data_IF_974020391087
#
_entry.id   IF_974020391087
#
_cell.length_a   1.000
_cell.length_b   1.000
_cell.length_c   1.000
_cell.angle_alpha   90.00
_cell.angle_beta   90.00
_cell.angle_gamma   90.00
#
_symmetry.space_group_name_H-M   'P 1'
#
loop_
_entity.id
_entity.type
_entity.pdbx_description
1 polymer ?
#
# COMPACT_ATOMS: atom_id res chain seq x y z
N UNK A 1 18.89 4.64 -13.17
CA UNK A 1 18.07 5.11 -12.62
C UNK A 1 17.43 5.87 -13.65
N UNK A 2 17.31 7.00 -14.00
CA UNK A 2 16.60 7.50 -15.17
C UNK A 2 16.26 7.14 -16.29
N UNK A 3 17.29 6.04 -16.71
CA UNK A 3 16.87 5.62 -18.07
C UNK A 3 15.72 3.91 -17.77
N UNK A 4 15.72 3.50 -16.61
CA UNK A 4 14.68 3.01 -16.47
C UNK A 4 13.33 3.50 -16.14
N UNK A 5 13.05 4.92 -15.69
CA UNK A 5 11.95 5.39 -15.77
C UNK A 5 11.86 5.75 -17.16
N UNK A 6 12.92 5.98 -18.17
CA UNK A 6 12.17 6.57 -19.64
C UNK A 6 12.08 5.39 -20.67
N UNK A 7 12.42 4.32 -19.88
CA UNK A 7 11.75 2.93 -20.74
C UNK A 7 10.34 2.48 -19.76
N UNK A 8 10.12 2.78 -19.24
CA UNK A 8 8.66 2.31 -18.79
C UNK A 8 7.99 3.79 -18.96
N UNK A 9 8.24 4.75 -19.30
CA UNK A 9 7.57 6.24 -20.02
C UNK A 9 7.42 5.51 -20.90
N UNK A 10 7.98 5.13 -22.09
CA UNK A 10 7.87 4.38 -23.64
C UNK A 10 7.19 3.70 -23.88
N UNK A 11 6.94 2.51 -22.72
CA UNK A 11 6.12 1.42 -22.55
C UNK A 11 4.70 1.84 -22.47
N UNK A 12 4.83 2.70 -21.82
CA UNK A 12 3.20 2.97 -21.22
C UNK A 12 2.83 3.97 -22.35
N UNK A 13 3.31 4.99 -22.82
CA UNK A 13 2.94 5.48 -23.97
C UNK A 13 2.74 4.55 -25.65
N UNK A 14 3.33 3.53 -25.78
CA UNK A 14 3.54 3.39 -27.25
C UNK A 14 2.89 2.22 -26.96
N UNK A 15 2.69 1.32 -25.93
CA UNK A 15 2.45 -0.06 -25.86
C UNK A 15 0.45 -0.30 -25.81
N UNK A 16 -0.44 -1.07 -26.80
CA UNK A 16 -1.38 -1.23 -26.57
C UNK A 16 -1.91 -1.74 -25.28
N UNK A 17 -3.04 -1.06 -25.21
CA UNK A 17 -3.31 -0.70 -23.68
C UNK A 17 -3.57 -2.61 -22.60
N UNK A 18 -4.09 -3.54 -23.51
CA UNK A 18 -4.42 -5.12 -23.53
C UNK A 18 -2.75 -5.57 -23.21
N UNK A 19 -2.09 -5.02 -23.24
CA UNK A 19 -0.43 -5.94 -23.17
C UNK A 19 0.12 -4.52 -22.24
N UNK A 20 -0.72 -3.22 -21.79
CA UNK A 20 0.07 -2.02 -21.23
C UNK A 20 0.43 -2.35 -19.60
N UNK A 21 1.61 -3.01 -18.97
CA UNK A 21 1.62 -2.85 -17.46
C UNK A 21 0.78 -1.97 -16.82
N UNK A 22 1.43 -0.53 -16.30
CA UNK A 22 0.45 0.44 -15.87
C UNK A 22 -0.72 0.14 -16.29
N UNK A 23 -1.59 0.59 -17.49
CA UNK A 23 -3.12 0.53 -17.51
C UNK A 23 -3.81 -1.20 -16.76
N UNK A 24 -3.16 -2.02 -17.06
CA UNK A 24 -3.66 -3.47 -16.56
C UNK A 24 -3.80 -3.46 -15.04
N UNK A 25 -2.74 -2.75 -14.57
CA UNK A 25 -2.40 -2.78 -13.36
C UNK A 25 -3.63 -1.57 -12.51
N UNK A 26 -3.57 -0.42 -13.31
CA UNK A 26 -4.62 0.32 -12.78
C UNK A 26 -6.26 0.00 -12.72
N UNK A 27 -6.06 -0.90 -14.38
CA UNK A 27 -7.49 -1.54 -14.02
C UNK A 27 -8.00 -2.51 -12.88
N UNK A 28 -7.23 -3.30 -12.58
CA UNK A 28 -7.44 -4.28 -11.79
C UNK A 28 -7.45 -3.81 -10.41
N UNK A 29 -6.71 -2.16 -9.98
CA UNK A 29 -6.84 -2.13 -8.85
C UNK A 29 -8.27 -1.11 -9.11
N UNK A 30 -8.59 -0.55 -9.77
CA UNK A 30 -9.66 -0.20 -10.04
C UNK A 30 -11.30 -1.17 -9.91
N UNK A 31 -10.97 -2.32 -10.40
CA UNK A 31 -11.88 -3.52 -10.61
C UNK A 31 -12.00 -3.85 -8.66
N UNK A 32 -10.96 -4.35 -7.87
CA UNK A 32 -11.14 -4.52 -6.64
C UNK A 32 -11.79 -3.18 -5.90
N UNK A 33 -11.04 -2.19 -5.99
CA UNK A 33 -11.83 -1.18 -4.97
C UNK A 33 -13.86 -0.90 -5.85
N UNK A 34 -13.62 -0.59 -7.00
CA UNK A 34 -14.68 -0.28 -6.84
C UNK A 34 -16.12 -1.29 -7.00
N UNK A 35 -15.82 -2.52 -7.30
CA UNK A 35 -16.91 -3.52 -7.84
C UNK A 35 -16.49 -4.61 -6.61
N UNK A 36 -15.17 -4.87 -5.61
CA UNK A 36 -15.33 -5.55 -5.01
C UNK A 36 -15.04 -4.96 -3.32
N UNK A 37 -15.34 -3.25 -3.01
CA UNK A 37 -15.04 -2.56 -1.91
C UNK A 37 -13.47 -2.71 -1.57
N UNK A 38 -12.81 -3.38 -2.03
CA UNK A 38 -11.41 -3.42 -1.50
C UNK A 38 -10.59 -2.24 -0.79
N UNK A 39 -11.02 -1.76 0.21
CA UNK A 39 -10.63 -0.62 0.38
C UNK A 39 -8.62 -0.28 0.72
N UNK A 40 -7.86 -1.26 0.40
CA UNK A 40 -6.87 -1.40 0.95
C UNK A 40 -5.73 -2.33 -0.07
N UNK A 41 -4.69 -2.11 -1.00
CA UNK A 41 -3.53 -2.92 -1.86
C UNK A 41 -2.19 -2.94 -0.80
N UNK A 42 -1.61 -3.92 -0.48
CA UNK A 42 -0.34 -4.21 0.32
C UNK A 42 0.36 -4.96 -0.77
N UNK A 43 1.09 -4.15 -0.54
CA UNK A 43 2.72 -4.08 -1.10
C UNK A 43 3.84 -4.53 -0.51
N UNK A 44 3.87 -6.12 -1.33
CA UNK A 44 5.23 -6.82 -0.60
C UNK A 44 6.07 -7.43 -1.32
N UNK A 45 7.30 -6.14 -1.35
CA UNK A 45 8.51 -6.70 -1.81
C UNK A 45 9.11 -7.79 -1.26
N UNK A 46 10.15 -8.85 -1.68
CA UNK A 46 10.92 -9.74 -1.10
C UNK A 46 12.21 -9.41 -1.58
N UNK A 47 12.63 -7.86 -1.05
CA UNK A 47 13.94 -7.57 -0.84
C UNK A 47 13.89 -6.45 0.01
N UNK A 48 15.11 -6.76 1.02
CA UNK A 48 15.41 -5.71 2.16
C UNK A 48 15.00 -4.40 1.79
N UNK A 49 16.45 -3.96 0.83
CA UNK A 49 16.23 -3.16 0.06
C UNK A 49 15.26 -2.21 -0.58
N UNK A 50 14.30 -2.47 -0.77
CA UNK A 50 12.91 -1.75 -0.41
C UNK A 50 12.36 -1.94 0.39
N UNK A 51 12.84 -1.97 1.89
CA UNK A 51 11.82 -1.93 2.94
C UNK A 51 11.31 -0.55 3.15
N UNK A 52 11.41 0.80 2.73
CA UNK A 52 10.62 2.01 2.01
C UNK A 52 9.90 2.12 1.18
N UNK A 53 9.79 1.04 0.40
CA UNK A 53 9.07 1.36 -1.22
C UNK A 53 7.80 1.33 -0.81
N UNK A 54 7.54 0.14 -0.10
CA UNK A 54 5.98 0.62 0.41
C UNK A 54 4.91 1.63 0.73
N UNK A 55 6.25 2.67 2.04
CA UNK A 55 5.86 3.83 2.17
C UNK A 55 6.16 4.90 1.44
N UNK A 56 6.96 4.77 0.28
CA UNK A 56 7.29 5.72 -0.78
C UNK A 56 5.77 5.80 -1.27
N UNK A 57 5.44 4.54 -1.97
CA UNK A 57 4.47 4.44 -2.82
C UNK A 57 3.14 4.64 -1.93
N UNK A 58 3.29 5.12 -0.25
CA UNK A 58 1.92 5.50 0.19
C UNK A 58 1.70 7.19 0.06
N UNK A 59 2.62 7.61 0.38
CA UNK A 59 2.45 9.07 -0.47
C UNK A 59 2.47 8.91 -1.95
N UNK A 60 3.11 8.06 -2.77
CA UNK A 60 2.91 8.59 -4.49
C UNK A 60 1.02 8.06 -4.78
N UNK A 61 0.54 7.17 -4.28
CA UNK A 61 -1.00 6.74 -4.51
C UNK A 61 -1.89 7.53 -3.42
N UNK A 62 -1.67 7.99 -2.42
CA UNK A 62 -2.88 7.76 -1.59
C UNK A 62 -2.97 9.71 -1.27
N UNK A 63 -1.88 10.41 -1.66
CA UNK A 63 -1.89 11.86 -1.82
C UNK A 63 -2.13 12.78 -3.18
N UNK A 64 -2.09 11.57 -4.21
CA UNK A 64 -2.53 11.65 -5.46
C UNK A 64 -3.79 11.36 -6.05
N UNK A 65 -4.54 10.35 -5.19
CA UNK A 65 -5.88 9.97 -5.36
C UNK A 65 -6.74 9.75 -4.08
N UNK A 66 -6.14 10.01 -3.24
CA UNK A 66 -7.16 10.20 -1.94
C UNK A 66 -8.01 11.74 -2.51
N UNK A 67 -8.40 11.87 -2.84
CA UNK A 67 -9.71 12.73 -3.97
C UNK A 67 -10.97 12.66 -3.66
N UNK A 68 -12.04 13.47 -3.41
CA UNK A 68 -13.37 12.89 -2.73
C UNK A 68 -14.13 14.32 -4.52
N UNK A 69 -13.52 14.79 -4.96
CA UNK A 69 -13.54 15.86 -5.89
C UNK A 69 -13.51 15.65 -7.15
N UNK A 70 -14.05 15.87 -8.41
CA UNK A 70 -13.57 15.47 -9.84
C UNK A 70 -12.56 16.75 -10.36
N UNK A 71 -12.41 16.53 -11.64
CA UNK A 71 -11.87 17.65 -12.50
C UNK A 71 -12.79 18.29 -12.62
N UNK A 72 -14.10 18.69 -12.44
CA UNK A 72 -14.92 19.79 -12.92
C UNK A 72 -15.75 20.08 -11.45
N UNK A 73 -15.02 19.88 -10.43
CA UNK A 73 -15.78 20.55 -9.22
C UNK A 73 -16.43 19.72 -8.72
N UNK A 74 -16.59 18.60 -9.00
CA UNK A 74 -18.29 17.63 -8.98
C UNK A 74 -17.66 16.78 -7.37
N UNK A 75 -18.50 16.66 -6.01
CA UNK A 75 -18.62 15.73 -5.28
C UNK A 75 -18.78 13.96 -6.24
N UNK A 76 -17.54 13.31 -5.84
CA UNK A 76 -17.96 11.83 -6.15
C UNK A 76 -18.58 10.82 -6.20
N UNK A 77 -19.55 9.85 -6.44
CA UNK A 77 -20.24 9.30 -6.05
C UNK A 77 -19.73 7.62 -5.69
N UNK A 78 -18.75 7.23 -5.79
CA UNK A 78 -17.61 6.27 -6.11
C UNK A 78 -16.15 6.33 -5.62
N UNK A 79 -15.81 5.43 -4.64
CA UNK A 79 -14.74 4.92 -4.16
C UNK A 79 -13.12 5.65 -5.12
N UNK A 80 -12.34 6.15 -4.55
CA UNK A 80 -11.28 6.69 -5.55
C UNK A 80 -9.75 5.54 -4.80
N UNK A 81 -8.89 6.55 -4.40
CA UNK A 81 -7.50 6.02 -4.04
C UNK A 81 -8.09 5.14 -2.72
N UNK A 82 -7.25 3.33 -3.13
CA UNK A 82 -7.30 3.28 -2.00
C UNK A 82 -5.79 3.02 -0.78
N UNK A 83 -5.89 2.58 0.27
CA UNK A 83 -4.87 2.75 1.62
C UNK A 83 -3.86 1.60 1.04
N UNK A 84 -2.66 2.36 0.39
CA UNK A 84 -1.13 1.74 0.13
C UNK A 84 -0.67 1.10 1.90
N UNK A 85 -0.50 0.15 1.67
CA UNK A 85 0.51 -0.91 2.81
C UNK A 85 1.21 -1.28 2.76
N UNK A 86 2.29 -2.29 3.24
CA UNK A 86 3.18 -3.75 3.51
C UNK A 86 4.46 -2.87 4.41
N UNK A 87 5.19 -4.20 4.15
CA UNK A 87 6.49 -4.48 4.67
C UNK A 87 7.52 -5.37 3.65
N UNK A 88 8.48 -5.39 3.45
CA UNK A 88 9.33 -6.40 3.18
C UNK A 88 9.02 -8.29 3.18
N UNK A 89 8.94 -8.68 2.26
CA UNK A 89 9.18 -10.12 2.67
C UNK A 89 10.42 -10.86 3.03
N UNK A 90 10.70 -11.46 3.88
CA UNK A 90 9.46 -12.22 4.74
C UNK A 90 9.17 -12.16 5.83
N UNK A 91 9.33 -10.70 6.46
CA UNK A 91 9.01 -10.16 7.72
C UNK A 91 7.58 -9.84 7.83
N UNK A 92 6.56 -8.74 6.72
CA UNK A 92 5.58 -9.21 6.98
C UNK A 92 4.58 -10.15 6.63
N UNK A 93 5.01 -11.56 6.52
CA UNK A 93 4.58 -13.06 6.70
C UNK A 93 4.38 -13.22 8.29
N UNK A 94 5.39 -12.77 9.31
CA UNK A 94 5.54 -13.27 10.47
C UNK A 94 4.74 -11.79 11.56
N UNK A 95 4.24 -11.09 10.80
CA UNK A 95 3.37 -9.82 11.16
C UNK A 95 1.89 -10.00 11.03
N UNK A 96 1.59 -9.53 9.64
CA UNK A 96 0.10 -9.58 9.30
C UNK A 96 -0.48 -10.58 8.09
N UNK A 97 0.38 -11.44 7.53
CA UNK A 97 -0.43 -12.39 6.40
C UNK A 97 -1.42 -13.51 7.40
N UNK A 98 -1.39 -13.31 8.95
CA UNK A 98 -2.49 -14.32 9.39
C UNK A 98 -3.91 -13.06 8.78
N UNK A 99 -3.61 -12.33 8.90
CA UNK A 99 -5.55 -11.18 7.87
C UNK A 99 -5.39 -11.81 7.01
N UNK A 100 -4.09 -11.39 6.48
CA UNK A 100 -4.02 -11.50 4.75
C UNK A 100 -5.06 -12.81 4.24
N UNK A 101 -4.52 -14.04 5.15
CA UNK A 101 -5.08 -15.04 4.46
C UNK A 101 -6.09 -15.62 5.71
N UNK A 102 -6.73 -15.70 6.67
CA UNK A 102 -7.26 -15.89 7.75
C UNK A 102 -8.34 -14.51 7.94
N UNK A 103 -8.25 -13.50 7.62
CA UNK A 103 -9.52 -12.85 8.08
C UNK A 103 -10.26 -12.01 7.45
N UNK A 104 -11.48 -11.41 7.29
CA UNK A 104 -12.56 -11.30 6.59
C UNK A 104 -12.19 -9.89 5.60
N UNK A 105 -10.92 -9.33 5.47
CA UNK A 105 -11.01 -8.37 4.58
C UNK A 105 -10.45 -9.08 3.09
N UNK A 106 -10.75 -8.32 1.72
CA UNK A 106 -9.93 -8.67 0.78
C UNK A 106 -8.88 -7.61 0.67
N UNK A 107 -8.29 -8.07 0.47
CA UNK A 107 -6.46 -7.60 0.42
C UNK A 107 -5.79 -7.80 -0.95
N UNK A 108 -6.10 -7.09 -2.03
CA UNK A 108 -5.50 -7.51 -3.38
C UNK A 108 -4.10 -7.13 -3.01
N UNK A 109 -3.06 -7.73 -3.18
CA UNK A 109 -1.46 -7.88 -3.44
C UNK A 109 -0.87 -7.86 -4.35
N UNK A 110 0.15 -6.54 -4.15
CA UNK A 110 1.31 -6.39 -5.04
C UNK A 110 2.70 -6.92 -4.89
N UNK A 111 3.06 -8.74 -5.41
CA UNK A 111 4.32 -9.24 -4.69
C UNK A 111 5.34 -8.47 -5.60
N UNK A 112 6.76 -8.52 -5.36
CA UNK A 112 7.66 -7.59 -6.15
C UNK A 112 9.28 -8.44 -5.89
N UNK A 113 9.33 -9.40 -6.50
CA UNK A 113 10.63 -10.17 -6.50
C UNK A 113 11.91 -9.87 -7.42
N UNK A 114 12.82 -10.30 -6.79
CA UNK A 114 13.61 -10.67 -8.19
C UNK A 114 14.51 -12.68 -8.12
N UNK A 115 15.01 -12.54 -9.65
CA UNK A 115 15.54 -13.73 -9.64
C UNK A 115 16.76 -13.57 -9.26
N UNK A 116 17.48 -12.61 -9.30
CA UNK A 116 19.27 -12.38 -8.96
C UNK A 116 19.49 -11.51 -7.60
N UNK A 117 19.82 -11.65 -6.66
CA UNK A 117 20.55 -11.38 -4.95
C UNK A 117 20.99 -10.28 -5.37
N UNK A 118 21.31 -9.38 -5.16
CA UNK A 118 22.45 -8.33 -5.03
C UNK A 118 23.85 -9.09 -3.51
N UNK A 119 23.33 -10.06 -2.95
CA UNK A 119 24.53 -10.66 -2.36
C UNK A 119 24.18 -12.41 -2.37
N UNK A 120 25.15 -13.03 -2.81
CA UNK A 120 24.94 -14.13 -3.27
C UNK A 120 25.02 -15.16 -2.10
N UNK A 121 24.71 -15.34 -0.66
CA UNK A 121 25.00 -16.01 0.23
C UNK A 121 23.93 -17.25 -0.06
N UNK A 122 24.00 -18.30 -0.19
CA UNK A 122 23.81 -19.75 -0.47
C UNK A 122 22.56 -20.20 1.09
N UNK A 123 21.79 -20.40 1.04
CA UNK A 123 20.88 -21.05 0.27
C UNK A 123 20.07 -20.07 0.51
N UNK A 124 20.10 -18.42 0.65
CA UNK A 124 19.01 -17.53 1.25
C UNK A 124 18.38 -17.14 0.47
N UNK A 125 18.93 -16.59 -0.69
CA UNK A 125 17.96 -16.33 -2.01
C UNK A 125 16.72 -17.40 -2.44
N UNK A 126 17.68 -18.41 -2.54
CA UNK A 126 16.11 -19.67 -3.07
C UNK A 126 15.15 -20.05 -2.23
N UNK A 127 15.21 -19.53 -0.42
CA UNK A 127 14.73 -19.41 0.73
C UNK A 127 13.68 -18.45 0.66
N UNK A 128 14.23 -17.76 0.05
CA UNK A 128 13.38 -16.07 0.66
C UNK A 128 12.10 -16.04 -1.18
N UNK A 129 12.71 -17.24 -2.59
CA UNK A 129 11.98 -17.28 -3.17
C UNK A 129 11.07 -18.11 -3.29
N UNK A 130 11.82 -19.34 -2.67
CA UNK A 130 10.53 -20.13 -1.84
C UNK A 130 9.22 -19.70 -1.14
N UNK A 131 9.47 -18.88 -0.27
CA UNK A 131 8.47 -18.41 0.13
C UNK A 131 7.38 -17.27 -0.42
N UNK A 132 8.23 -16.35 -1.10
CA UNK A 132 7.88 -15.51 -2.47
C UNK A 132 6.50 -16.29 -3.14
N UNK A 133 6.79 -17.57 -3.90
CA UNK A 133 6.02 -18.20 -4.54
C UNK A 133 4.51 -18.64 -3.44
N UNK A 134 5.32 -19.01 -2.91
CA UNK A 134 4.08 -20.41 -2.15
C UNK A 134 3.37 -19.05 -1.25
N UNK A 135 3.57 -17.89 -0.91
CA UNK A 135 2.31 -17.24 -0.47
C UNK A 135 1.54 -16.49 -1.54
N UNK A 136 1.99 -16.79 -2.98
CA UNK A 136 0.80 -16.00 -4.10
C UNK A 136 0.19 -17.44 -4.37
N UNK A 137 0.65 -18.54 -4.26
CA UNK A 137 0.09 -20.02 -4.47
C UNK A 137 -1.02 -20.04 -3.28
N UNK A 138 -0.60 -19.82 -1.99
CA UNK A 138 -1.68 -20.08 -0.61
C UNK A 138 -2.53 -19.18 -0.73
N UNK A 139 -2.65 -18.15 -1.33
CA UNK A 139 -3.40 -17.02 -1.31
C UNK A 139 -4.67 -16.82 -2.21
N UNK A 140 -4.53 -17.74 -3.72
CA UNK A 140 -5.06 -18.29 -4.74
C UNK A 140 -5.51 -19.29 -4.40
N UNK A 141 -5.49 -20.27 -3.63
CA UNK A 141 -5.69 -21.64 -3.66
C UNK A 141 -6.41 -22.17 -2.47
N UNK A 142 -5.90 -21.64 -1.20
CA UNK A 142 -6.14 -22.04 0.09
C UNK A 142 -5.55 -23.41 0.47
N UNK A 143 -6.83 -24.28 1.56
CA UNK A 143 -6.30 -25.30 2.04
C UNK A 143 -8.25 -25.63 2.45
N UNK A 144 -8.44 -26.27 1.65
CA UNK A 144 -10.18 -27.38 1.82
C UNK A 144 -9.99 -27.86 3.85
N UNK A 145 -11.18 -28.20 4.22
CA UNK A 145 -11.59 -28.91 5.44
C UNK A 145 -11.26 -30.20 5.23
N UNK A 146 -11.22 -30.20 4.18
CA UNK A 146 -10.67 -32.19 3.62
C UNK A 146 -9.33 -32.20 3.74
N UNK A 147 -8.87 -31.28 3.18
CA UNK A 147 -7.33 -31.53 3.05
C UNK A 147 -6.93 -31.26 4.32
N UNK A 148 -7.49 -30.21 5.00
CA UNK A 148 -6.10 -30.39 6.81
C UNK A 148 -6.72 -32.02 7.50
N UNK A 149 -8.31 -32.19 7.22
CA UNK A 149 -8.57 -33.43 8.15
C UNK A 149 -7.47 -34.68 7.70
N UNK A 150 -7.34 -34.84 6.07
CA UNK A 150 -6.05 -35.58 5.67
C UNK A 150 -4.66 -35.85 6.20
N UNK A 151 -4.70 -34.52 6.30
CA UNK A 151 -3.23 -34.24 7.31
C UNK A 151 -2.81 -34.94 8.65
N UNK A 152 -4.10 -35.70 8.97
CA UNK A 152 -4.30 -35.97 10.46
C UNK A 152 -4.12 -34.91 11.59
N UNK A 153 -4.98 -34.03 11.44
CA UNK A 153 -5.22 -33.03 12.61
C UNK A 153 -6.66 -33.08 12.93
N UNK A 154 -6.16 -32.65 14.35
CA UNK A 154 -7.82 -33.00 14.89
C UNK A 154 -8.94 -32.69 14.80
N UNK A 155 -9.93 -33.29 14.83
CA UNK A 155 -11.16 -32.53 14.23
C UNK A 155 -12.03 -31.24 14.76
N UNK A 156 -11.53 -30.78 16.21
CA UNK A 156 -12.13 -29.40 16.74
C UNK A 156 -10.95 -28.45 16.03
N UNK A 157 -9.68 -28.54 15.09
CA UNK A 157 -8.61 -27.70 14.92
C UNK A 157 -8.91 -27.79 13.15
N UNK A 158 -9.48 -28.49 12.80
CA UNK A 158 -9.84 -28.16 11.34
C UNK A 158 -10.40 -27.27 10.80
N UNK A 159 -11.77 -26.42 11.15
CA UNK A 159 -11.88 -25.20 11.02
C UNK A 159 -10.84 -23.85 10.93
N UNK A 160 -9.90 -24.21 11.97
CA UNK A 160 -8.94 -23.05 12.39
C UNK A 160 -7.81 -23.12 11.57
N UNK A 161 -7.62 -24.24 10.67
CA UNK A 161 -6.68 -24.25 9.73
C UNK A 161 -7.15 -24.60 8.47
N UNK A 162 -8.13 -24.25 8.10
CA UNK A 162 -8.95 -24.07 6.87
C UNK A 162 -8.56 -22.40 6.34
N UNK A 163 -7.67 -22.73 4.81
CA UNK A 163 -7.77 -21.40 4.43
C UNK A 163 -8.66 -21.35 3.22
N UNK A 164 -9.22 -20.31 2.94
CA UNK A 164 -10.93 -20.15 2.01
C UNK A 164 -9.88 -20.14 0.42
N UNK A 165 -8.77 -19.42 0.56
CA UNK A 165 -8.12 -18.99 -0.82
C UNK A 165 -8.73 -17.99 -1.46
N UNK A 166 -8.72 -17.57 -2.76
CA UNK A 166 -9.88 -16.88 -3.34
C UNK A 166 -8.79 -15.32 -3.45
N UNK A 167 -8.13 -15.15 -2.87
CA UNK A 167 -7.45 -14.12 -2.22
C UNK A 167 -6.23 -13.51 -3.62
N UNK A 168 -6.70 -12.14 -4.24
CA UNK A 168 -5.91 -11.80 -5.58
C UNK A 168 -4.51 -11.37 -5.23
N UNK A 169 -3.68 -11.93 -6.31
CA UNK A 169 -2.68 -11.29 -6.22
C UNK A 169 -1.89 -10.85 -7.35
N UNK A 170 -1.12 -9.54 -7.82
CA UNK A 170 0.01 -9.61 -8.77
C UNK A 170 1.49 -9.86 -8.39
N UNK A 171 2.35 -10.73 -9.32
CA UNK A 171 3.27 -11.18 -8.81
C UNK A 171 4.17 -10.15 -10.05
N UNK A 172 5.13 -9.56 -9.26
CA UNK A 172 6.26 -8.91 -10.06
C UNK A 172 7.23 -9.62 -10.50
N UNK A 173 8.07 -10.10 -11.45
CA UNK A 173 9.28 -10.48 -10.73
C UNK A 173 10.16 -10.16 -12.01
N UNK A 174 11.07 -9.76 -11.73
CA UNK A 174 12.16 -8.72 -11.79
C UNK A 174 13.74 -9.57 -11.88
N UNK A 175 14.22 -9.54 -13.14
CA UNK A 175 15.93 -10.39 -12.79
C UNK A 175 16.89 -9.90 -11.79
N UNK A 176 16.84 -8.51 -11.66
CA UNK A 176 17.60 -7.88 -10.46
C UNK A 176 17.50 -6.65 -9.89
N UNK A 177 17.96 -6.06 -8.32
CA UNK A 177 17.48 -4.80 -8.32
C UNK A 177 18.41 -3.62 -8.85
N UNK A 178 18.91 -3.63 -9.74
CA UNK A 178 19.32 -2.61 -10.15
C UNK A 178 18.75 -0.94 -10.32
N UNK A 179 19.61 0.13 -10.50
CA UNK A 179 19.26 1.52 -10.20
C UNK A 179 18.28 1.14 -11.53
N UNK A 180 18.66 0.69 -12.75
CA UNK A 180 17.31 1.24 -13.81
C UNK A 180 16.36 0.25 -13.89
N UNK A 181 16.49 -0.83 -13.25
CA UNK A 181 14.96 -1.64 -12.89
C UNK A 181 14.11 -0.97 -11.73
N UNK A 182 14.96 -0.09 -10.67
CA UNK A 182 14.44 0.62 -9.85
C UNK A 182 13.74 1.88 -10.66
N UNK A 183 14.13 2.13 -11.01
CA UNK A 183 13.52 3.50 -11.97
C UNK A 183 12.26 2.67 -12.59
N UNK A 184 12.26 1.24 -13.48
CA UNK A 184 11.08 0.76 -14.00
C UNK A 184 9.82 0.69 -12.68
N UNK A 185 10.64 0.18 -11.78
CA UNK A 185 8.84 -0.11 -11.04
C UNK A 185 8.74 1.53 -10.47
N UNK A 186 9.54 2.32 -10.08
CA UNK A 186 8.90 3.62 -9.81
C UNK A 186 8.24 3.83 -10.89
N UNK A 187 8.58 4.32 -12.36
CA UNK A 187 7.57 4.50 -13.17
C UNK A 187 5.92 4.10 -13.52
N UNK A 188 6.51 2.69 -13.46
CA UNK A 188 5.27 1.45 -13.32
C UNK A 188 4.34 1.79 -12.42
N UNK A 189 4.52 2.31 -11.08
CA UNK A 189 3.60 2.95 -10.15
C UNK A 189 2.70 3.93 -10.27
N UNK A 190 3.93 5.36 -10.73
CA UNK A 190 3.57 6.31 -11.40
C UNK A 190 2.44 6.47 -12.58
N UNK A 191 2.41 5.72 -13.51
CA UNK A 191 1.33 5.51 -14.08
C UNK A 191 0.33 4.57 -14.00
N UNK A 192 0.59 3.70 -13.19
CA UNK A 192 -0.47 3.05 -12.73
C UNK A 192 -1.55 3.62 -11.44
N UNK A 193 -0.85 5.02 -10.88
CA UNK A 193 -1.73 5.87 -9.98
C UNK A 193 -2.31 6.73 -10.92
N UNK A 194 -1.65 7.29 -12.40
CA UNK A 194 -2.16 7.96 -13.15
C UNK A 194 -3.48 7.41 -13.70
N UNK A 195 -3.40 6.37 -14.32
CA UNK A 195 -4.30 5.25 -15.15
C UNK A 195 -5.50 5.60 -14.21
N UNK A 196 -5.71 5.98 -12.78
CA UNK A 196 -6.33 4.96 -11.80
C UNK A 196 -7.47 6.64 -11.74
N UNK A 197 -6.32 7.47 -11.21
CA UNK A 197 -6.96 9.33 -11.43
C UNK A 197 -7.69 9.98 -12.45
N UNK A 198 -7.29 9.15 -13.69
CA UNK A 198 -7.79 9.22 -15.22
C UNK A 198 -9.15 8.80 -15.35
N UNK A 199 -9.33 7.59 -14.76
CA UNK A 199 -10.68 6.41 -14.58
C UNK A 199 -11.57 7.40 -13.98
N UNK A 200 -11.38 7.83 -12.80
CA UNK A 200 -11.81 8.68 -11.74
C UNK A 200 -12.55 10.05 -11.79
N UNK A 201 -11.55 10.49 -13.11
CA UNK A 201 -11.92 12.06 -13.76
C UNK A 201 -11.44 13.10 -12.31
N UNK A 202 -10.28 12.60 -11.96
CA UNK A 202 -9.76 13.49 -10.69
C UNK A 202 -8.53 13.57 -10.90
N UNK A 203 -8.23 15.24 -10.05
CA UNK A 203 -6.64 15.61 -10.54
C UNK A 203 -5.73 15.16 -9.20
N UNK A 204 -4.79 13.91 -9.77
CA UNK A 204 -3.73 13.17 -9.40
C UNK A 204 -2.56 13.91 -9.06
N UNK A 205 -2.66 15.62 -9.06
CA UNK A 205 -1.48 16.30 -9.24
C UNK A 205 -1.59 17.30 -7.92
N UNK A 206 -2.55 17.61 -7.33
CA UNK A 206 -2.92 18.40 -6.79
C UNK A 206 -2.80 17.49 -4.91
N UNK A 207 -2.70 18.54 -3.83
CA UNK A 207 -3.02 18.17 -2.46
C UNK A 207 -3.37 19.55 -1.70
N UNK A 208 -3.90 19.84 -1.99
CA UNK A 208 -4.87 21.07 -1.24
C UNK A 208 -5.62 20.77 0.53
N UNK A 209 -5.62 18.73 0.38
CA UNK A 209 -5.93 18.62 1.62
C UNK A 209 -5.00 18.72 2.74
N UNK A 210 -3.77 18.82 2.91
CA UNK A 210 -3.09 19.35 3.67
C UNK A 210 -2.72 20.76 4.21
N UNK A 211 -3.60 21.73 3.41
CA UNK A 211 -3.20 23.24 3.67
C UNK A 211 -4.02 23.66 4.94
N UNK A 212 -5.17 22.61 5.59
CA UNK A 212 -5.56 22.98 6.93
C UNK A 212 -5.30 22.63 7.99
N UNK A 213 -4.62 21.68 8.06
CA UNK A 213 -3.54 21.04 9.09
C UNK A 213 -2.65 22.36 9.16
N UNK A 214 -1.46 22.66 7.83
CA UNK A 214 -0.60 23.68 8.81
C UNK A 214 -0.94 24.85 8.88
N UNK A 215 -2.10 25.79 8.42
CA UNK A 215 -2.94 26.66 9.48
C UNK A 215 -3.09 26.55 10.49
N UNK A 216 -4.20 25.14 10.71
CA UNK A 216 -4.35 25.29 12.25
C UNK A 216 -2.88 24.96 13.37
N UNK A 217 -2.27 24.37 12.99
CA UNK A 217 -1.01 24.03 13.63
C UNK A 217 0.10 25.61 14.24
N UNK A 218 -0.05 26.56 13.12
CA UNK A 218 0.40 27.68 13.09
C UNK A 218 -0.46 28.41 13.57
N UNK A 219 -1.58 28.52 14.04
CA UNK A 219 -2.51 29.44 15.04
C UNK A 219 -2.21 28.63 16.86
N UNK A 220 -1.97 26.88 16.61
CA UNK A 220 -1.62 26.21 18.01
C UNK A 220 -0.25 26.63 18.36
N UNK A 221 0.65 26.80 17.67
CA UNK A 221 2.30 26.92 17.86
C UNK A 221 2.40 28.25 18.92
N UNK A 222 1.79 29.48 18.70
CA UNK A 222 2.35 30.63 19.40
C UNK A 222 1.18 30.14 20.96
N UNK A 223 -0.09 29.49 20.92
CA UNK A 223 -0.71 29.35 22.14
C UNK A 223 0.21 28.09 22.96
N UNK A 224 0.93 27.43 22.18
CA UNK A 224 1.60 26.37 23.27
C UNK A 224 2.72 26.48 23.94
N UNK A 225 3.65 27.78 23.25
CA UNK A 225 4.14 28.67 23.60
C UNK A 225 4.29 29.38 24.93
N UNK A 226 2.74 29.73 24.98
CA UNK A 226 2.64 31.25 25.70
C UNK A 226 2.43 30.86 26.99
N UNK A 227 3.30 31.64 27.94
CA UNK A 227 3.65 31.39 29.22
C UNK A 227 2.06 31.83 30.24
N UNK A 228 0.88 32.23 29.26
CA UNK A 228 -0.02 33.05 30.11
C UNK A 228 -1.49 31.98 29.82
N UNK A 229 -2.38 31.91 30.70
CA UNK A 229 -3.58 31.19 30.69
C UNK A 229 -4.48 32.35 29.46
N UNK A 230 -4.42 31.96 28.28
CA UNK A 230 -5.05 32.60 27.46
C UNK A 230 -6.31 31.87 27.42
N UNK A 231 -7.52 32.67 26.96
CA UNK A 231 -8.92 31.79 26.62
C UNK A 231 -8.63 31.58 25.44
N UNK A 232 -8.34 29.89 25.42
CA UNK A 232 -8.58 29.18 23.98
C UNK A 232 -9.85 29.05 23.29
N UNK A 233 -9.82 28.98 21.69
CA UNK A 233 -11.04 29.37 20.97
C UNK A 233 -11.14 27.76 20.05
N UNK A 234 -10.78 27.10 20.48
CA UNK A 234 -11.23 25.41 19.59
C UNK A 234 -12.18 25.20 21.12
N UNK A 235 -12.46 23.57 20.52
CA UNK A 235 -13.13 22.80 20.72
C UNK A 235 -12.44 22.38 22.22
N UNK A 236 -13.54 21.81 22.94
CA UNK A 236 -12.85 21.36 24.34
C UNK A 236 -12.22 19.93 24.18
N UNK A 237 -11.91 19.11 23.13
CA UNK A 237 -10.89 18.68 23.66
C UNK A 237 -9.69 19.37 23.00
N UNK A 238 -9.33 19.74 21.80
CA UNK A 238 -8.24 20.47 21.56
C UNK A 238 -7.51 21.52 22.62
N UNK A 239 -8.53 22.50 23.69
CA UNK A 239 -8.62 23.33 24.76
C UNK A 239 -7.91 22.28 25.88
N UNK A 240 -8.54 21.30 25.62
CA UNK A 240 -7.84 20.30 26.96
C UNK A 240 -6.59 20.08 27.39
N UNK A 241 -6.33 19.54 25.73
CA UNK A 241 -4.70 18.81 25.45
C UNK A 241 -3.98 20.14 25.46
N UNK A 242 -4.23 21.77 24.80
CA UNK A 242 -2.75 22.52 25.05
C UNK A 242 -3.12 22.66 26.80
N UNK A 243 -3.72 23.38 27.39
CA UNK A 243 -3.65 23.12 29.12
C UNK A 243 -2.93 21.52 29.92
N UNK A 244 -3.50 20.45 29.38
CA UNK A 244 -2.50 19.97 29.80
C UNK A 244 -1.05 19.50 29.39
N UNK A 245 -1.06 19.76 27.97
CA UNK A 245 0.71 19.87 27.71
C UNK A 245 1.29 21.04 28.28
N UNK A 246 1.16 22.28 28.22
CA UNK A 246 1.19 23.54 29.01
C UNK A 246 1.72 22.99 30.17
N UNK A 247 0.98 22.50 30.90
CA UNK A 247 1.33 22.32 32.76
C UNK A 247 2.47 20.91 32.63
N UNK A 248 2.57 19.91 31.49
CA UNK A 248 3.62 18.98 32.03
C UNK A 248 4.51 19.34 31.73
N UNK A 249 4.86 20.54 30.28
CA UNK A 249 5.86 20.84 30.12
C UNK A 249 6.63 21.46 30.99
N UNK A 250 5.96 22.95 31.75
CA UNK A 250 6.33 23.12 33.31
C UNK A 250 6.78 22.77 34.70
N UNK A 251 6.13 21.48 34.38
CA UNK A 251 6.75 20.78 35.40
C UNK A 251 7.83 19.94 36.07
N UNK A 252 9.25 20.53 35.19
CA UNK A 252 10.73 20.88 35.97
C UNK A 252 10.85 21.89 36.49
#
# INVERSE_FOLDING_TARGET
>A
MLAGFHAMDEHFRTTPFEQNLPVLLGLLGVWYNNFFDAQTVAILPYDQYLERFSAYLQQLDMESNGKHVDLEGHEVNYQTGPIIWGQPGTNGQHAFYQLIHQGTKLIPCDFIGFSQTLNPVKPHHDLLMANFFAQTEALAFGKTAQEVAADGVADYQVAHRTFEGNRPSNTILANRLTPAMLGKLVALYEHKVFVQGTIWNINSFDQWGVELGKVLANHIIPELESAEQTDLKHDSSTNTLIKRYRQQRKAE
#
